data_IF_986617521220
#
_entry.id   IF_986617521220
#
_cell.length_a   1.000
_cell.length_b   1.000
_cell.length_c   1.000
_cell.angle_alpha   90.00
_cell.angle_beta   90.00
_cell.angle_gamma   90.00
#
_symmetry.space_group_name_H-M   'P 1'
#
loop_
_entity.id
_entity.type
_entity.pdbx_description
1 polymer ?
#
# COMPACT_ATOMS: atom_id res chain seq x y z
N UNK A 1 -30.51 -4.71 7.13
CA UNK A 1 -29.07 -4.12 7.45
C UNK A 1 -29.36 -2.67 7.36
N UNK A 2 -28.66 -1.75 8.51
CA UNK A 2 -29.08 0.45 8.29
C UNK A 2 -27.99 0.65 7.11
N UNK A 3 -28.48 1.96 6.55
CA UNK A 3 -27.15 2.59 5.34
C UNK A 3 -25.73 2.46 6.47
N UNK A 4 -25.81 2.80 7.74
CA UNK A 4 -24.91 3.23 8.56
C UNK A 4 -24.56 1.79 8.69
N UNK A 5 -24.47 0.34 9.32
CA UNK A 5 -23.84 -0.45 9.45
C UNK A 5 -23.20 -0.58 7.77
N UNK A 6 -23.87 -0.71 6.38
CA UNK A 6 -23.67 -1.18 5.10
C UNK A 6 -22.37 -0.39 4.94
N UNK A 7 -22.18 1.15 5.09
CA UNK A 7 -21.30 2.15 4.85
C UNK A 7 -20.09 1.72 6.38
N UNK A 8 -20.18 1.15 7.38
CA UNK A 8 -19.27 1.15 8.51
C UNK A 8 -18.48 -0.50 7.98
N UNK A 9 -19.30 -1.02 7.96
CA UNK A 9 -18.73 -2.55 7.58
C UNK A 9 -17.51 -2.46 5.79
N UNK A 10 -18.05 -1.34 4.66
CA UNK A 10 -17.44 -1.02 3.87
C UNK A 10 -16.30 -0.80 4.45
N UNK A 11 -16.08 0.50 5.18
CA UNK A 11 -15.21 1.09 5.68
C UNK A 11 -13.85 0.12 6.22
N UNK A 12 -14.31 -0.71 6.65
CA UNK A 12 -13.28 -1.54 7.72
C UNK A 12 -13.19 -3.12 6.52
N UNK A 13 -13.57 -3.16 6.11
CA UNK A 13 -13.27 -4.04 4.36
C UNK A 13 -12.31 -3.10 4.23
N UNK A 14 -12.36 -2.39 3.72
CA UNK A 14 -11.36 -1.64 2.93
C UNK A 14 -10.44 -1.15 3.63
N UNK A 15 -10.10 -0.87 4.89
CA UNK A 15 -9.22 -0.80 5.80
C UNK A 15 -8.11 -2.13 5.95
N UNK A 16 -9.03 -3.06 6.07
CA UNK A 16 -8.35 -5.03 6.25
C UNK A 16 -8.00 -5.05 4.88
N UNK A 17 -8.56 -4.89 3.64
CA UNK A 17 -7.58 -5.00 2.40
C UNK A 17 -6.21 -4.60 2.12
N UNK A 18 -6.02 -3.19 2.79
CA UNK A 18 -5.03 -1.99 2.99
C UNK A 18 -3.85 -3.19 3.79
N UNK A 19 -4.54 -3.94 5.23
CA UNK A 19 -3.57 -4.68 6.13
C UNK A 19 -3.23 -5.95 5.57
N UNK A 20 -3.80 -6.26 4.44
CA UNK A 20 -3.42 -7.66 3.58
C UNK A 20 -4.19 -8.81 3.36
N UNK A 21 -5.72 -8.82 3.96
CA UNK A 21 -6.65 -9.14 3.27
C UNK A 21 -7.13 -8.31 1.83
N UNK A 22 -5.89 -9.38 1.14
CA UNK A 22 -6.14 -9.01 -0.11
C UNK A 22 -5.68 -10.24 -1.06
N UNK A 23 -5.70 -10.32 -2.52
CA UNK A 23 -5.39 -11.52 -3.78
C UNK A 23 -3.82 -11.74 -3.41
N UNK A 24 -2.88 -10.37 -2.71
CA UNK A 24 -1.54 -10.85 -2.40
C UNK A 24 -1.38 -11.34 -0.80
N UNK A 25 -1.84 -11.54 0.04
CA UNK A 25 -1.88 -11.49 1.53
C UNK A 25 -0.69 -10.18 1.71
N UNK A 26 -0.74 -9.29 1.08
CA UNK A 26 0.22 -8.09 1.22
C UNK A 26 -0.35 -6.74 2.02
N UNK A 27 0.05 -6.49 3.18
CA UNK A 27 -0.23 -4.91 3.80
C UNK A 27 0.34 -4.00 3.17
N UNK A 28 -0.27 -3.35 2.37
CA UNK A 28 0.63 -1.74 1.96
C UNK A 28 1.05 -0.71 2.91
N UNK A 29 0.86 -1.25 4.10
CA UNK A 29 1.31 -0.19 5.29
C UNK A 29 2.57 -0.91 5.86
N UNK A 30 3.63 -0.26 5.96
CA UNK A 30 4.69 -0.53 6.28
C UNK A 30 4.42 -0.61 8.03
N UNK A 31 5.68 -1.50 8.35
CA UNK A 31 5.64 -1.98 9.55
C UNK A 31 3.91 -2.67 10.43
N UNK A 32 3.24 -2.57 9.96
CA UNK A 32 1.66 -3.51 10.23
C UNK A 32 1.34 -4.73 8.97
N UNK A 33 1.36 -5.80 9.56
CA UNK A 33 1.38 -6.95 8.95
C UNK A 33 2.60 -7.81 9.19
N UNK A 34 2.53 -8.99 8.17
CA UNK A 34 3.47 -9.61 7.98
C UNK A 34 4.26 -9.79 6.74
N UNK A 35 3.41 -9.61 5.69
CA UNK A 35 4.56 -8.93 4.81
C UNK A 35 4.36 -7.53 4.33
N UNK A 36 5.30 -7.05 4.37
CA UNK A 36 5.17 -5.09 4.14
C UNK A 36 5.89 -4.60 3.47
N UNK A 37 5.21 -3.51 2.48
CA UNK A 37 6.69 -2.69 1.65
C UNK A 37 8.22 -2.62 2.39
N UNK A 38 9.06 -2.87 1.82
CA UNK A 38 10.12 -2.71 2.24
C UNK A 38 11.25 -1.29 1.17
N UNK A 39 10.85 -1.37 0.22
CA UNK A 39 11.69 -0.76 -0.90
C UNK A 39 10.60 0.85 -1.45
N UNK A 40 9.68 0.86 -0.50
CA UNK A 40 9.20 2.13 -1.23
C UNK A 40 9.38 3.35 -2.01
N UNK A 41 8.74 3.91 -3.20
CA UNK A 41 9.40 4.78 -4.05
C UNK A 41 9.05 5.97 -3.28
N UNK A 42 10.18 7.06 -2.97
CA UNK A 42 10.51 7.75 -2.28
C UNK A 42 11.38 8.36 -2.79
N UNK A 43 11.73 9.61 -3.02
CA UNK A 43 13.15 10.69 -2.29
C UNK A 43 13.68 10.70 -0.99
N UNK A 44 12.88 10.54 -0.22
CA UNK A 44 13.43 10.63 1.40
C UNK A 44 13.82 9.26 1.97
N UNK A 45 13.13 8.37 1.30
CA UNK A 45 13.28 6.99 1.88
C UNK A 45 13.71 5.71 0.88
N UNK A 46 14.45 6.25 -0.17
CA UNK A 46 15.37 5.04 -1.29
C UNK A 46 16.44 4.29 -1.00
N UNK A 47 16.16 3.70 0.09
CA UNK A 47 17.16 2.77 0.85
C UNK A 47 17.80 1.67 0.37
N UNK A 48 17.00 1.34 -0.64
CA UNK A 48 17.14 0.70 -1.65
C UNK A 48 18.74 1.00 -2.75
N UNK A 49 18.27 2.55 -2.98
CA UNK A 49 19.74 2.25 -3.88
C UNK A 49 20.46 3.12 -3.01
N UNK A 50 20.51 3.64 -1.55
CA UNK A 50 21.31 4.04 -1.17
C UNK A 50 21.00 3.98 0.26
N UNK A 51 22.00 2.87 1.32
CA UNK A 51 21.77 2.41 2.39
C UNK A 51 22.39 3.55 3.76
N UNK A 52 22.50 4.37 3.34
CA UNK A 52 22.75 5.92 4.26
C UNK A 52 21.63 6.16 4.28
N UNK A 53 20.83 6.33 3.37
CA UNK A 53 19.09 6.82 3.65
C UNK A 53 18.00 6.13 4.22
N UNK A 54 17.32 6.81 4.89
CA UNK A 54 16.20 5.51 5.91
C UNK A 54 15.06 5.10 5.62
N UNK A 55 14.67 4.12 5.87
CA UNK A 55 13.37 3.18 5.41
C UNK A 55 12.48 4.08 5.64
N UNK A 56 11.69 4.08 5.19
CA UNK A 56 10.24 4.75 5.30
C UNK A 56 9.86 4.61 6.56
N UNK A 57 9.30 5.02 7.34
CA UNK A 57 9.13 4.99 8.90
C UNK A 57 7.44 3.51 8.70
N UNK A 58 7.08 3.21 10.14
CA UNK A 58 6.03 2.67 10.18
C UNK A 58 4.86 3.73 10.05
N UNK A 59 4.24 2.91 9.44
CA UNK A 59 2.32 3.40 9.09
C UNK A 59 2.72 4.30 7.62
N UNK A 60 3.67 4.68 6.70
CA UNK A 60 3.48 4.79 5.44
C UNK A 60 3.02 3.80 4.50
N UNK A 61 1.84 4.25 3.77
CA UNK A 61 1.15 3.70 3.00
C UNK A 61 1.49 3.46 1.24
N UNK A 62 1.98 2.56 1.01
CA UNK A 62 2.18 2.17 -0.61
C UNK A 62 0.88 2.35 -1.52
N UNK A 63 1.30 3.09 -2.53
CA UNK A 63 -0.49 2.79 -3.68
C UNK A 63 -0.86 1.28 -3.85
N UNK A 64 -0.22 0.49 -3.52
CA UNK A 64 -1.09 -1.24 -4.11
C UNK A 64 -0.87 -1.74 -5.53
N UNK A 65 -1.72 -3.12 -5.73
CA UNK A 65 -1.99 -3.14 -7.00
C UNK A 65 -2.35 -2.53 -7.69
N UNK A 66 -1.71 -2.47 -9.00
CA UNK A 66 -2.20 -1.60 -10.17
C UNK A 66 -1.88 -2.49 -11.68
N UNK A 67 -2.92 -2.77 -12.20
CA UNK A 67 -2.90 -3.56 -13.36
C UNK A 67 -1.88 -2.56 -14.47
N UNK A 68 -2.28 -1.33 -14.90
CA UNK A 68 -1.99 -0.50 -15.64
C UNK A 68 -0.51 0.15 -15.37
N UNK A 69 0.35 -0.62 -14.11
CA UNK A 69 1.63 -0.53 -13.61
C UNK A 69 2.50 -0.08 -15.66
N UNK A 70 3.10 0.91 -15.25
CA UNK A 70 3.64 1.66 -16.55
C UNK A 70 5.12 2.01 -16.07
N UNK A 71 6.01 1.56 -14.72
CA UNK A 71 7.27 1.70 -15.09
C UNK A 71 8.25 1.04 -14.96
N UNK A 72 9.72 1.19 -14.99
CA UNK A 72 10.56 -0.06 -15.84
C UNK A 72 10.12 -1.27 -14.69
N UNK A 73 10.61 -1.41 -13.37
CA UNK A 73 10.46 -2.61 -12.52
C UNK A 73 8.87 -3.19 -13.03
N UNK A 74 7.79 -2.84 -12.96
CA UNK A 74 6.67 -3.11 -13.25
C UNK A 74 6.20 -3.82 -14.39
N UNK A 75 6.95 -3.07 -15.39
CA UNK A 75 7.20 -3.63 -17.00
C UNK A 75 7.78 -4.70 -17.13
N UNK A 76 8.50 -4.88 -16.57
CA UNK A 76 9.74 -5.99 -16.81
C UNK A 76 9.00 -7.41 -15.77
N UNK A 77 7.97 -7.21 -14.58
CA UNK A 77 7.76 -8.06 -13.69
C UNK A 77 6.55 -8.42 -13.66
N UNK A 78 5.42 -7.67 -14.23
CA UNK A 78 3.85 -7.72 -13.85
C UNK A 78 3.28 -7.94 -15.36
N UNK A 79 4.15 -8.53 -16.09
CA UNK A 79 3.79 -8.83 -17.65
C UNK A 79 2.40 -9.83 -17.33
N UNK A 80 1.14 -9.33 -17.72
CA UNK A 80 0.21 -10.40 -17.49
C UNK A 80 -0.54 -10.61 -15.98
N UNK A 81 0.08 -10.04 -15.39
CA UNK A 81 -0.58 -10.51 -14.19
C UNK A 81 -2.11 -10.14 -14.07
N UNK A 82 -2.96 -10.87 -12.92
CA UNK A 82 -4.32 -10.67 -13.06
C UNK A 82 -4.52 -9.12 -11.86
N UNK A 83 -5.54 -8.31 -12.04
CA UNK A 83 -5.98 -7.27 -11.54
C UNK A 83 -5.80 -7.62 -10.11
N UNK A 84 -5.30 -6.82 -9.37
CA UNK A 84 -5.32 -7.08 -7.76
C UNK A 84 -3.92 -7.87 -7.49
N UNK A 85 -3.22 -8.14 -8.53
CA UNK A 85 -1.89 -8.64 -8.16
C UNK A 85 -0.34 -7.90 -8.30
N UNK A 86 -0.69 -7.44 -9.52
CA UNK A 86 0.25 -6.70 -10.29
C UNK A 86 0.40 -5.56 -9.02
N UNK A 87 1.37 -5.73 -8.26
CA UNK A 87 2.62 -4.64 -7.14
C UNK A 87 3.57 -6.07 -7.48
N UNK A 88 4.46 -4.95 -7.25
CA UNK A 88 6.05 -5.17 -7.36
C UNK A 88 7.00 -4.29 -5.71
N UNK A 89 7.38 -4.50 -4.68
CA UNK A 89 8.17 -3.82 -4.09
C UNK A 89 9.51 -3.41 -4.43
N UNK A 90 9.50 -2.44 -4.96
CA UNK A 90 10.80 -1.97 -5.63
C UNK A 90 10.68 -0.36 -5.52
N UNK A 91 11.96 0.22 -5.37
CA UNK A 91 12.51 1.42 -5.33
C UNK A 91 11.90 2.59 -6.11
N UNK A 92 11.92 2.28 -7.43
CA UNK A 92 11.84 2.72 -8.77
C UNK A 92 10.34 2.38 -8.88
N UNK A 93 9.56 1.50 -8.44
CA UNK A 93 7.98 1.42 -8.85
C UNK A 93 7.54 2.65 -8.41
N UNK A 94 6.81 3.49 -9.16
CA UNK A 94 6.13 4.77 -8.64
C UNK A 94 4.81 4.51 -8.87
N UNK A 95 4.24 3.44 -9.71
CA UNK A 95 3.00 3.25 -10.29
C UNK A 95 2.35 2.22 -9.34
N UNK A 96 3.43 1.23 -8.76
CA UNK A 96 2.73 0.50 -7.63
C UNK A 96 3.18 0.47 -6.10
N UNK A 97 4.38 0.88 -5.75
CA UNK A 97 5.02 1.11 -4.86
C UNK A 97 5.18 2.60 -3.73
N UNK A 98 4.73 3.80 -4.45
CA UNK A 98 4.74 5.01 -3.99
C UNK A 98 3.98 5.15 -2.64
N UNK A 99 4.87 6.06 -2.03
CA UNK A 99 4.29 6.48 -0.94
C UNK A 99 3.45 8.44 -0.65
N UNK A 100 2.59 8.14 -0.31
CA UNK A 100 1.90 9.70 -0.75
C UNK A 100 1.12 10.61 0.55
N UNK A 101 1.07 11.79 0.20
CA UNK A 101 0.63 12.36 1.63
C UNK A 101 -1.00 11.95 1.68
N UNK A 102 -1.50 12.16 0.54
CA UNK A 102 -3.27 11.73 0.21
C UNK A 102 -3.44 10.51 0.37
N UNK A 103 -2.62 9.46 0.27
CA UNK A 103 -3.03 8.07 0.86
C UNK A 103 -2.44 7.95 2.34
N UNK A 104 -1.43 8.81 2.78
CA UNK A 104 -1.60 8.31 4.40
C UNK A 104 -2.73 9.18 5.09
N UNK A 105 -2.73 10.42 4.78
CA UNK A 105 -3.98 10.95 5.26
C UNK A 105 -5.47 10.06 5.23
N UNK A 106 -5.85 9.80 4.40
CA UNK A 106 -6.97 8.83 4.13
C UNK A 106 -6.82 7.70 5.29
N UNK A 107 -5.51 7.03 5.23
CA UNK A 107 -5.38 5.83 6.41
C UNK A 107 -5.43 6.56 7.35
N UNK A 108 -4.95 7.52 7.83
CA UNK A 108 -5.02 8.14 9.28
C UNK A 108 -6.35 8.36 9.67
N UNK A 109 -7.09 9.09 9.10
CA UNK A 109 -8.71 8.99 9.33
C UNK A 109 -9.48 7.99 9.41
N UNK A 110 -9.65 6.90 8.32
CA UNK A 110 -10.01 5.90 8.64
C UNK A 110 -9.69 4.75 10.10
N UNK A 111 -8.43 4.55 9.99
CA UNK A 111 -7.89 3.87 11.65
C UNK A 111 -8.26 4.75 12.93
N UNK A 112 -8.27 6.29 12.83
CA UNK A 112 -8.57 6.98 13.92
C UNK A 112 -9.80 6.59 14.19
N UNK A 113 -10.84 6.46 13.35
CA UNK A 113 -12.64 6.34 12.81
C UNK A 113 -12.69 4.59 13.35
N UNK A 114 -12.00 3.76 13.04
CA UNK A 114 -11.97 2.56 13.41
C UNK A 114 -11.72 1.98 14.83
N UNK A 115 -10.92 2.63 15.48
CA UNK A 115 -10.35 2.76 16.87
C UNK A 115 -11.66 2.72 17.76
N UNK A 116 -12.64 4.02 17.32
CA UNK A 116 -13.58 4.38 17.93
C UNK A 116 -14.64 3.48 17.87
N UNK A 117 -14.54 2.16 17.79
CA UNK A 117 -16.22 1.49 17.02
C UNK A 117 -16.14 0.66 17.41
#
# INVERSE_FOLDING_TARGET
>A
MSDNETYRDAALRGLDYTLGRNALAQSYVRGYGTKVPQNVHSRLYAHQLDDTVPRAPPGSMAGGANENASDPPADDVLQGCAPQTCYVDDVNSYSTNEVAINWGSALAWVVNWAATQ
#
